data_IF_949715825998
#
_entry.id   IF_949715825998
#
_cell.length_a   1.000
_cell.length_b   1.000
_cell.length_c   1.000
_cell.angle_alpha   90.00
_cell.angle_beta   90.00
_cell.angle_gamma   90.00
#
_symmetry.space_group_name_H-M   'P 1'
#
loop_
_entity.id
_entity.type
_entity.pdbx_description
1 polymer ?
#
# COMPACT_ATOMS: atom_id res chain seq x y z
N UNK A 1 11.37 1.58 -22.51
CA UNK A 1 10.45 1.50 -20.99
C UNK A 1 11.32 2.85 -19.86
N UNK A 2 10.91 3.25 -18.78
CA UNK A 2 11.60 3.98 -17.83
C UNK A 2 12.02 3.00 -16.62
N UNK A 3 12.94 3.00 -15.55
CA UNK A 3 13.38 2.49 -14.97
C UNK A 3 12.62 2.37 -13.62
N UNK A 4 11.76 3.01 -13.63
CA UNK A 4 10.35 2.73 -12.88
C UNK A 4 9.36 1.46 -12.96
N UNK A 5 9.37 1.36 -14.10
CA UNK A 5 8.53 0.64 -14.93
C UNK A 5 9.63 -1.27 -14.72
N UNK A 6 10.31 -1.27 -15.22
CA UNK A 6 11.34 -2.39 -14.95
C UNK A 6 11.10 -2.65 -13.06
N UNK A 7 11.30 -2.20 -12.52
CA UNK A 7 11.21 -2.27 -10.66
C UNK A 7 9.72 -2.98 -10.56
N UNK A 8 8.44 -2.76 -11.37
CA UNK A 8 7.12 -2.82 -11.30
C UNK A 8 7.14 -4.78 -11.67
N UNK A 9 8.18 -4.46 -12.99
CA UNK A 9 8.01 -6.18 -14.01
C UNK A 9 8.94 -6.77 -13.61
N UNK A 10 10.07 -6.68 -12.94
CA UNK A 10 11.06 -7.36 -12.21
C UNK A 10 10.90 -8.86 -11.70
N UNK A 11 10.08 -8.96 -10.89
CA UNK A 11 9.35 -10.08 -10.44
C UNK A 11 8.56 -11.43 -11.11
N UNK A 12 8.03 -9.87 -12.19
CA UNK A 12 7.22 -11.55 -13.28
C UNK A 12 8.28 -11.64 -14.12
N UNK A 13 9.55 -11.22 -14.68
CA UNK A 13 10.54 -11.38 -15.22
C UNK A 13 11.51 -12.35 -14.57
N UNK A 14 11.69 -12.29 -13.37
CA UNK A 14 12.12 -13.41 -12.38
C UNK A 14 11.82 -14.76 -12.74
N UNK A 15 10.17 -14.89 -12.63
CA UNK A 15 9.26 -15.69 -12.76
C UNK A 15 8.98 -16.32 -13.90
N UNK A 16 9.57 -15.81 -14.90
CA UNK A 16 9.19 -15.93 -16.36
C UNK A 16 7.74 -15.77 -16.74
N UNK A 17 6.56 -14.77 -16.17
CA UNK A 17 5.28 -14.71 -16.15
C UNK A 17 5.37 -14.15 -17.57
N UNK A 18 6.27 -12.48 -17.89
CA UNK A 18 6.14 -11.52 -19.16
C UNK A 18 5.85 -12.16 -20.32
N UNK A 19 4.81 -11.52 -20.98
CA UNK A 19 4.82 -11.53 -22.71
C UNK A 19 6.20 -11.78 -23.16
N UNK A 20 6.15 -12.61 -24.48
CA UNK A 20 7.65 -12.52 -25.00
C UNK A 20 7.97 -11.30 -25.57
N UNK A 21 6.77 -10.06 -25.88
CA UNK A 21 7.31 -8.79 -26.90
C UNK A 21 7.62 -8.06 -24.79
N UNK A 22 7.29 -7.94 -24.12
CA UNK A 22 7.40 -7.60 -22.81
C UNK A 22 9.13 -7.46 -22.17
N UNK A 23 9.20 -9.16 -22.15
CA UNK A 23 10.78 -9.73 -21.96
C UNK A 23 11.55 -9.18 -22.39
N UNK A 24 11.81 -9.12 -23.69
CA UNK A 24 12.29 -8.34 -24.88
C UNK A 24 12.68 -7.11 -24.66
N UNK A 25 11.72 -6.43 -24.14
CA UNK A 25 11.60 -5.26 -23.61
C UNK A 25 12.31 -4.36 -22.74
N UNK A 26 12.27 -5.33 -21.79
CA UNK A 26 12.36 -5.23 -20.49
C UNK A 26 14.14 -5.84 -20.58
N UNK A 27 14.43 -6.71 -21.17
CA UNK A 27 16.16 -7.37 -21.02
C UNK A 27 16.89 -6.23 -21.87
N UNK A 28 16.73 -6.01 -23.17
CA UNK A 28 17.12 -4.72 -24.08
C UNK A 28 17.46 -3.30 -22.59
N UNK A 29 16.42 -2.94 -21.66
CA UNK A 29 16.89 -2.19 -21.06
C UNK A 29 17.48 -2.47 -20.18
N UNK A 30 17.56 -3.87 -19.37
CA UNK A 30 18.43 -4.11 -18.29
C UNK A 30 19.75 -4.10 -19.04
N UNK A 31 20.42 -4.57 -20.44
CA UNK A 31 21.52 -4.48 -20.90
C UNK A 31 21.99 -3.24 -21.08
N UNK A 32 20.84 -1.81 -21.37
CA UNK A 32 21.66 -0.70 -21.55
C UNK A 32 21.09 0.21 -20.28
N UNK A 33 21.40 -0.37 -18.80
CA UNK A 33 21.13 0.52 -17.96
C UNK A 33 21.91 -0.05 -16.68
N UNK A 34 22.80 0.28 -16.64
CA UNK A 34 23.83 -0.42 -15.28
C UNK A 34 22.74 -0.03 -13.60
N UNK A 35 21.95 0.32 -13.41
CA UNK A 35 21.25 0.48 -12.23
C UNK A 35 20.14 -0.61 -12.28
N UNK A 36 19.77 -0.94 -13.57
CA UNK A 36 18.44 -2.29 -13.51
C UNK A 36 19.27 -3.47 -13.73
N UNK A 37 20.29 -3.40 -14.10
CA UNK A 37 21.63 -4.42 -14.26
C UNK A 37 21.24 -5.18 -12.75
N UNK A 38 22.09 -4.05 -11.88
CA UNK A 38 22.39 -4.32 -10.60
C UNK A 38 21.34 -4.95 -10.07
N UNK A 39 20.24 -3.80 -9.87
CA UNK A 39 18.77 -4.51 -9.02
C UNK A 39 18.19 -5.63 -9.87
N UNK A 40 18.63 -6.02 -10.77
CA UNK A 40 18.56 -7.52 -11.95
C UNK A 40 18.95 -8.80 -10.31
N UNK A 41 20.06 -8.44 -10.32
CA UNK A 41 21.15 -9.15 -9.47
C UNK A 41 20.85 -9.42 -8.08
N UNK A 42 20.43 -7.77 -7.64
CA UNK A 42 20.33 -8.16 -5.81
C UNK A 42 19.15 -8.92 -5.99
N UNK A 43 17.62 -8.56 -6.53
CA UNK A 43 16.51 -9.52 -6.11
C UNK A 43 16.91 -11.01 -6.63
N UNK A 44 17.60 -11.36 -7.50
CA UNK A 44 18.31 -12.78 -8.14
C UNK A 44 18.71 -13.81 -6.94
N UNK A 45 19.45 -12.65 -6.42
CA UNK A 45 20.39 -12.78 -5.00
C UNK A 45 19.32 -12.83 -3.70
N UNK A 46 17.96 -12.42 -3.52
CA UNK A 46 17.52 -12.17 -2.70
C UNK A 46 16.25 -13.26 -2.91
N UNK A 47 15.63 -13.79 -3.92
CA UNK A 47 15.33 -15.13 -4.20
C UNK A 47 15.92 -16.23 -4.13
N UNK A 48 17.37 -16.55 -3.94
CA UNK A 48 18.54 -17.08 -3.71
C UNK A 48 17.50 -17.65 -2.58
N UNK A 49 18.19 -16.94 -1.43
CA UNK A 49 18.55 -16.93 -0.25
C UNK A 49 16.70 -17.49 0.39
N UNK A 50 15.78 -16.81 -0.14
CA UNK A 50 14.70 -17.34 0.33
C UNK A 50 14.01 -18.72 -0.13
N UNK A 51 14.63 -19.00 -1.40
CA UNK A 51 14.57 -20.98 -1.77
C UNK A 51 15.42 -21.79 -1.01
N UNK A 52 16.75 -21.22 -0.06
CA UNK A 52 17.57 -21.51 0.31
C UNK A 52 16.43 -22.27 1.98
N UNK A 53 15.61 -21.32 2.59
CA UNK A 53 15.48 -20.69 3.19
C UNK A 53 14.30 -21.91 3.51
N UNK A 54 13.04 -21.66 2.08
CA UNK A 54 12.16 -22.50 1.80
C UNK A 54 12.87 -24.61 1.83
N UNK A 55 13.49 -24.57 1.30
CA UNK A 55 14.50 -25.82 0.79
C UNK A 55 14.98 -26.47 2.81
N UNK A 56 15.35 -25.98 3.38
CA UNK A 56 16.14 -25.75 5.24
C UNK A 56 14.24 -26.08 5.67
N UNK A 57 13.16 -25.53 4.84
CA UNK A 57 11.61 -26.09 5.83
C UNK A 57 10.65 -27.22 4.73
N UNK A 58 11.51 -27.79 3.49
CA UNK A 58 11.33 -28.72 3.15
C UNK A 58 11.39 -30.15 3.98
N UNK A 59 12.90 -29.73 4.25
CA UNK A 59 13.72 -30.90 5.09
C UNK A 59 13.18 -30.94 6.88
N UNK A 60 12.80 -29.63 7.29
CA UNK A 60 12.06 -29.69 8.46
C UNK A 60 10.93 -30.06 8.61
N UNK A 61 10.17 -30.16 7.60
CA UNK A 61 8.62 -30.88 7.49
C UNK A 61 9.22 -32.11 6.92
N UNK A 62 10.26 -32.78 6.51
CA UNK A 62 10.46 -33.94 6.39
C UNK A 62 11.36 -34.58 7.90
N UNK A 63 11.48 -33.67 9.05
CA UNK A 63 11.97 -33.97 10.07
C UNK A 63 10.82 -34.21 10.89
N UNK A 64 9.60 -34.08 10.76
CA UNK A 64 8.11 -34.35 11.67
C UNK A 64 8.27 -32.93 12.90
N UNK A 65 8.51 -31.92 12.37
CA UNK A 65 7.95 -30.58 13.25
C UNK A 65 6.12 -30.84 13.68
N UNK A 66 5.38 -30.91 15.43
CA UNK A 66 4.28 -31.17 15.44
C UNK A 66 3.64 -29.76 14.58
N UNK A 67 2.92 -30.60 13.74
CA UNK A 67 1.41 -29.67 13.04
C UNK A 67 0.81 -28.67 13.92
N UNK A 68 1.42 -27.56 13.94
CA UNK A 68 0.63 -26.27 14.66
C UNK A 68 -0.75 -25.74 13.74
N UNK A 69 -1.13 -26.52 12.58
CA UNK A 69 -2.46 -25.73 12.12
C UNK A 69 -3.60 -26.23 13.03
N UNK A 70 -3.96 -27.56 13.38
CA UNK A 70 -4.82 -27.80 13.86
C UNK A 70 -5.25 -27.26 15.18
N UNK A 71 -4.06 -27.39 16.24
CA UNK A 71 -4.63 -26.62 17.32
C UNK A 71 -4.72 -24.80 17.60
N UNK A 72 -3.29 -24.47 16.30
CA UNK A 72 -4.35 -23.04 16.39
C UNK A 72 -5.54 -23.02 16.17
N UNK A 73 -6.45 -23.15 14.77
CA UNK A 73 -7.19 -23.20 14.48
C UNK A 73 -8.30 -23.73 15.77
N UNK A 74 -8.09 -24.74 16.24
CA UNK A 74 -9.44 -24.76 17.45
C UNK A 74 -9.07 -23.82 18.31
N UNK A 75 -7.90 -23.03 18.86
CA UNK A 75 -7.70 -22.13 19.93
C UNK A 75 -8.59 -20.84 19.48
N UNK A 76 -8.17 -20.51 17.92
CA UNK A 76 -9.13 -19.56 17.20
C UNK A 76 -10.70 -19.25 17.33
N UNK A 77 -11.07 -20.47 17.26
CA UNK A 77 -12.48 -20.95 17.22
C UNK A 77 -13.27 -20.76 18.34
N UNK A 78 -12.14 -21.23 19.60
CA UNK A 78 -12.44 -20.81 21.09
C UNK A 78 -12.59 -19.77 21.48
N UNK A 79 -11.68 -18.53 21.03
CA UNK A 79 -11.53 -17.32 21.00
C UNK A 79 -12.55 -16.29 20.53
N UNK A 80 -13.10 -16.91 19.46
CA UNK A 80 -14.20 -15.96 18.89
C UNK A 80 -15.74 -16.42 19.21
N UNK A 81 -15.81 -17.60 19.73
CA UNK A 81 -17.09 -18.33 20.88
C UNK A 81 -17.14 -17.47 21.59
N UNK A 82 -15.69 -17.38 22.53
CA UNK A 82 -16.07 -16.96 23.41
C UNK A 82 -16.24 -14.97 23.19
N UNK A 83 -15.96 -14.69 22.55
CA UNK A 83 -16.35 -12.99 21.78
C UNK A 83 -17.30 -12.89 21.60
N UNK A 84 -18.10 -13.86 20.81
CA UNK A 84 -19.54 -13.85 20.32
C UNK A 84 -20.11 -14.36 21.74
N UNK A 85 -20.70 -15.00 22.30
CA UNK A 85 -20.84 -14.96 23.99
C UNK A 85 -21.12 -13.55 24.70
N UNK A 86 -19.71 -13.31 24.99
CA UNK A 86 -18.99 -11.86 25.70
C UNK A 86 -20.24 -10.74 24.88
N UNK A 87 -20.65 -10.78 23.26
CA UNK A 87 -21.44 -10.15 22.77
C UNK A 87 -22.82 -9.83 23.02
N UNK A 88 -23.28 -11.10 23.05
CA UNK A 88 -24.82 -11.27 23.38
C UNK A 88 -24.81 -10.67 25.12
N UNK A 89 -24.11 -11.13 25.71
CA UNK A 89 -24.19 -10.05 27.20
C UNK A 89 -23.58 -8.71 27.33
N UNK A 90 -25.12 -7.85 26.80
CA UNK A 90 -25.08 -6.70 26.50
C UNK A 90 -25.46 -5.92 27.88
N UNK A 91 -23.81 -6.01 28.61
CA UNK A 91 -23.93 -5.41 30.11
C UNK A 91 -24.26 -3.61 30.12
N UNK A 92 -24.86 -3.19 30.74
CA UNK A 92 -25.20 -1.94 31.08
C UNK A 92 -23.97 -0.86 31.00
N UNK A 93 -22.89 -1.51 31.74
CA UNK A 93 -21.79 -0.67 31.71
C UNK A 93 -20.94 0.00 30.15
N UNK A 94 -21.15 -0.80 29.37
CA UNK A 94 -20.33 -1.05 28.47
C UNK A 94 -21.12 0.18 27.08
N UNK A 95 -22.74 0.39 27.67
CA UNK A 95 -23.44 1.29 26.90
C UNK A 95 -23.15 2.66 27.18
N UNK A 96 -22.81 2.60 28.52
CA UNK A 96 -22.87 3.93 29.34
C UNK A 96 -20.88 4.78 29.21
N UNK A 97 -19.85 3.64 28.60
CA UNK A 97 -18.80 3.92 27.99
C UNK A 97 -18.93 4.49 26.42
N UNK A 98 -19.84 4.06 25.83
CA UNK A 98 -19.77 4.31 24.46
C UNK A 98 -20.45 5.72 24.13
N UNK A 99 -21.36 5.95 24.80
CA UNK A 99 -21.73 7.59 24.57
C UNK A 99 -20.54 8.19 25.59
N UNK A 100 -19.77 8.11 26.38
CA UNK A 100 -19.15 8.99 26.46
C UNK A 100 -17.75 9.33 25.36
N UNK A 101 -17.21 7.73 24.87
CA UNK A 101 -16.42 8.05 24.11
C UNK A 101 -16.53 8.98 22.76
N UNK A 102 -17.95 8.79 22.18
CA UNK A 102 -18.27 9.65 21.71
C UNK A 102 -18.72 10.90 21.19
N UNK A 103 -18.79 11.38 22.64
CA UNK A 103 -18.15 13.25 22.90
C UNK A 103 -17.32 13.60 23.34
N UNK A 104 -16.45 12.37 23.74
CA UNK A 104 -14.81 13.03 23.31
C UNK A 104 -14.16 12.92 22.17
N UNK A 105 -14.67 11.50 21.11
CA UNK A 105 -14.75 11.97 19.34
C UNK A 105 -15.19 13.44 19.11
N UNK A 106 -15.97 13.80 19.64
CA UNK A 106 -16.83 15.36 18.88
C UNK A 106 -15.81 16.42 19.45
N UNK A 107 -15.31 16.35 20.97
CA UNK A 107 -14.60 17.29 21.42
C UNK A 107 -13.39 17.57 20.46
N UNK A 108 -12.54 16.42 20.06
CA UNK A 108 -11.35 15.79 19.82
C UNK A 108 -11.29 16.79 18.35
N UNK A 109 -12.70 16.71 17.47
CA UNK A 109 -12.75 17.17 16.60
C UNK A 109 -12.89 18.31 16.49
N UNK A 110 -13.59 18.97 17.21
CA UNK A 110 -13.83 20.48 17.36
C UNK A 110 -12.24 21.14 17.44
N UNK A 111 -11.42 20.66 18.37
CA UNK A 111 -10.12 21.31 18.86
C UNK A 111 -9.46 21.11 18.01
N UNK A 112 -9.24 19.86 17.01
CA UNK A 112 -8.74 19.53 15.65
C UNK A 112 -8.89 20.63 14.77
N UNK A 113 -10.23 21.37 14.48
CA UNK A 113 -10.72 21.72 13.52
C UNK A 113 -10.24 23.63 14.07
N UNK A 114 -10.42 23.62 15.17
CA UNK A 114 -10.21 24.57 15.62
C UNK A 114 -8.48 25.39 15.59
N UNK A 115 -7.48 24.58 15.86
CA UNK A 115 -6.18 24.21 15.87
C UNK A 115 -6.16 24.67 14.34
N UNK A 116 -6.13 24.33 13.86
CA UNK A 116 -6.39 24.27 11.85
C UNK A 116 -6.93 25.42 11.62
N UNK A 117 -7.87 26.16 12.04
CA UNK A 117 -7.67 27.24 11.41
C UNK A 117 -6.88 28.38 12.35
N UNK A 118 -6.70 28.41 13.26
CA UNK A 118 -5.57 29.53 13.98
C UNK A 118 -4.03 29.21 13.65
N UNK A 119 -3.73 27.96 13.21
CA UNK A 119 -2.81 28.09 12.11
C UNK A 119 -2.49 28.37 10.92
N UNK A 120 -4.19 28.72 9.79
CA UNK A 120 -3.83 29.24 9.46
C UNK A 120 -3.91 28.50 7.39
N UNK A 121 -3.82 26.85 8.19
CA UNK A 121 -4.03 26.04 6.67
C UNK A 121 -4.68 26.17 5.67
N UNK A 122 -5.84 26.79 6.04
CA UNK A 122 -6.67 27.39 5.20
C UNK A 122 -6.46 28.59 4.14
N UNK A 123 -5.56 29.48 4.52
CA UNK A 123 -4.61 30.17 3.83
C UNK A 123 -4.32 29.58 2.53
N UNK A 124 -3.01 29.06 2.86
CA UNK A 124 -2.02 28.23 2.37
C UNK A 124 -2.85 27.62 1.41
N UNK A 125 -4.03 26.58 1.66
CA UNK A 125 -4.98 26.16 0.51
C UNK A 125 -5.53 27.06 -0.57
N UNK A 126 -5.93 28.23 0.13
CA UNK A 126 -6.48 29.38 -0.98
C UNK A 126 -5.53 29.76 -1.68
N UNK A 127 -4.38 30.17 -1.64
CA UNK A 127 -3.02 30.46 -2.32
C UNK A 127 -3.24 29.38 -3.19
N UNK A 128 -3.05 27.95 -2.59
CA UNK A 128 -3.05 26.50 -3.78
C UNK A 128 -3.90 26.74 -4.87
N UNK A 129 -5.08 27.08 -4.01
CA UNK A 129 -6.26 27.06 -5.32
C UNK A 129 -5.91 28.32 -6.58
N UNK A 130 -5.49 29.38 -5.69
CA UNK A 130 -5.41 30.32 -7.30
C UNK A 130 -4.70 29.89 -8.02
N UNK A 131 -3.54 29.62 -7.44
CA UNK A 131 -2.09 29.08 -8.48
C UNK A 131 -2.55 27.56 -9.19
N UNK A 132 -3.49 26.64 -9.09
CA UNK A 132 -3.44 26.02 -9.60
C UNK A 132 -4.87 26.30 -10.66
N UNK A 133 -6.07 27.43 -11.07
CA UNK A 133 -6.52 28.52 -11.33
C UNK A 133 -6.30 28.79 -12.51
N UNK A 134 -4.74 29.59 -12.20
CA UNK A 134 -3.93 30.17 -13.26
C UNK A 134 -3.16 29.22 -14.38
N UNK A 135 -2.71 28.07 -13.61
CA UNK A 135 -2.42 27.29 -14.60
C UNK A 135 -3.33 26.00 -15.66
N UNK A 136 -4.53 26.39 -15.40
CA UNK A 136 -5.50 26.25 -16.17
C UNK A 136 -6.04 26.61 -16.95
N UNK A 137 -6.35 28.20 -16.85
CA UNK A 137 -6.56 29.16 -17.77
C UNK A 137 -5.13 29.36 -19.02
N UNK A 138 -4.31 29.43 -18.23
CA UNK A 138 -3.22 29.44 -19.43
C UNK A 138 -2.99 28.18 -20.81
N UNK A 139 -3.47 27.00 -20.02
CA UNK A 139 -3.82 25.87 -20.50
C UNK A 139 -4.37 25.60 -21.55
N UNK A 140 -5.54 26.25 -21.37
CA UNK A 140 -6.70 26.33 -22.18
C UNK A 140 -6.62 27.79 -22.89
N UNK A 141 -6.25 28.77 -22.70
CA UNK A 141 -5.44 29.43 -24.32
C UNK A 141 -4.73 29.02 -25.03
N UNK A 142 -3.46 28.34 -24.48
CA UNK A 142 -2.76 27.92 -25.58
C UNK A 142 -3.16 26.26 -26.07
N UNK A 143 -4.62 26.04 -25.83
CA UNK A 143 -5.25 24.77 -26.97
C UNK A 143 -6.12 25.38 -27.35
N UNK A 144 -6.43 26.17 -27.31
CA UNK A 144 -7.78 27.10 -28.14
C UNK A 144 -7.07 28.34 -28.74
N UNK A 145 -6.38 29.21 -28.36
CA UNK A 145 -5.69 29.85 -28.91
C UNK A 145 -4.84 30.06 -30.63
N UNK A 146 -4.54 28.35 -30.51
CA UNK A 146 -3.59 27.86 -31.40
C UNK A 146 -4.55 27.61 -32.89
N UNK A 147 -6.05 27.58 -32.41
CA UNK A 147 -6.68 27.06 -33.33
C UNK A 147 -7.67 27.87 -34.59
N UNK A 148 -7.34 29.20 -34.15
CA UNK A 148 -7.92 30.40 -35.15
C UNK A 148 -6.87 31.44 -35.98
N UNK A 149 -6.47 30.44 -37.30
CA UNK A 149 -5.91 31.06 -38.23
C UNK A 149 -6.35 30.30 -39.24
N UNK A 150 -7.73 30.60 -40.16
CA UNK A 150 -8.07 30.37 -41.38
C UNK A 150 -9.19 31.28 -41.50
#
# INVERSE_FOLDING_TARGET
MKCTAVTEWLPHYIEGLLSPEAERELTRHIEGCPGCARWLEEARAMEQIWKEMDGDDELRLSFGGPDLVPPVMAEIERLEDARRSNNTQDSPSRRRFALRTSWIHYGLAACLTFVLLEFGVFEQLGYGLTEINGHMSSSVTKLFGAQRTH
#
